data_IF_706142950702
#
_entry.id   IF_706142950702
#
_cell.length_a   1.000
_cell.length_b   1.000
_cell.length_c   1.000
_cell.angle_alpha   90.00
_cell.angle_beta   90.00
_cell.angle_gamma   90.00
#
_symmetry.space_group_name_H-M   'P 1'
#
loop_
_entity.id
_entity.type
_entity.pdbx_description
1 polymer ?
#
# COMPACT_ATOMS: atom_id res chain seq x y z
N UNK A 1 -11.85 -12.82 9.39
CA UNK A 1 -13.25 -12.11 9.83
C UNK A 1 -13.56 -10.92 8.52
N UNK A 2 -14.45 -10.71 8.40
CA UNK A 2 -14.84 -9.82 7.56
C UNK A 2 -14.88 -8.30 7.92
N UNK A 3 -14.70 -6.95 7.18
CA UNK A 3 -14.16 -6.17 7.77
C UNK A 3 -15.23 -5.68 8.63
N UNK A 4 -16.88 -5.98 7.68
CA UNK A 4 -18.05 -5.64 8.49
C UNK A 4 -18.41 -6.07 9.64
N UNK A 5 -17.55 -7.24 10.14
CA UNK A 5 -17.76 -8.18 11.21
C UNK A 5 -16.80 -7.33 12.66
N UNK A 6 -15.79 -7.16 12.25
CA UNK A 6 -14.78 -7.04 12.79
C UNK A 6 -15.30 -5.36 13.65
N UNK A 7 -15.80 -4.37 12.48
CA UNK A 7 -16.19 -2.68 13.03
C UNK A 7 -17.49 -3.29 13.79
N UNK A 8 -18.15 -3.92 13.76
CA UNK A 8 -19.37 -4.38 14.93
C UNK A 8 -18.48 -4.67 16.73
N UNK A 9 -17.71 -5.49 16.19
CA UNK A 9 -17.17 -6.16 16.97
C UNK A 9 -16.38 -4.78 17.99
N UNK A 10 -15.59 -3.81 17.43
CA UNK A 10 -15.23 -2.69 17.64
C UNK A 10 -16.30 -1.63 18.31
N UNK A 11 -17.30 -1.86 17.77
CA UNK A 11 -18.64 -0.72 18.18
C UNK A 11 -19.28 -1.06 19.32
N UNK A 12 -19.16 -2.74 19.55
CA UNK A 12 -19.67 -3.01 20.87
C UNK A 12 -19.25 -3.01 21.89
N UNK A 13 -17.75 -2.68 21.78
CA UNK A 13 -16.55 -2.53 22.92
C UNK A 13 -15.87 -1.14 22.99
N UNK A 14 -16.75 -0.19 22.35
CA UNK A 14 -16.59 1.55 22.13
C UNK A 14 -16.07 2.79 23.25
N UNK A 15 -16.66 2.47 24.14
CA UNK A 15 -17.30 2.84 25.39
C UNK A 15 -15.70 2.06 26.83
N UNK A 16 -15.52 1.14 26.28
CA UNK A 16 -14.68 0.35 27.14
C UNK A 16 -12.97 -0.94 26.55
N UNK A 17 -12.62 -0.59 25.31
CA UNK A 17 -11.98 -0.78 24.52
C UNK A 17 -10.79 0.43 24.94
N UNK A 18 -9.81 0.10 26.11
CA UNK A 18 -8.53 0.97 25.33
C UNK A 18 -6.77 0.31 25.08
N UNK A 19 -7.32 -0.91 24.60
CA UNK A 19 -5.81 -1.39 24.04
C UNK A 19 -6.31 -2.21 22.78
N UNK A 20 -5.95 -1.96 21.69
CA UNK A 20 -6.18 -2.81 20.40
C UNK A 20 -4.53 -3.42 20.23
N UNK A 21 -5.05 -5.03 20.04
CA UNK A 21 -3.59 -5.46 19.30
C UNK A 21 -4.04 -6.24 17.79
N UNK A 22 -3.93 -6.00 16.76
CA UNK A 22 -3.88 -6.61 15.70
C UNK A 22 -2.33 -7.20 15.56
N UNK A 23 -2.38 -8.50 15.20
CA UNK A 23 -1.12 -9.06 15.31
C UNK A 23 -1.24 -10.69 14.19
N UNK A 24 -0.79 -10.13 13.06
CA UNK A 24 -0.67 -11.53 12.27
C UNK A 24 -2.15 -11.77 11.53
N UNK A 25 -2.48 -10.21 11.27
CA UNK A 25 -4.20 -10.10 10.59
C UNK A 25 -4.06 -9.82 9.13
N UNK A 26 -5.53 -10.63 8.65
CA UNK A 26 -5.37 -10.18 7.36
C UNK A 26 -6.81 -10.01 7.04
N UNK A 27 -6.98 -8.82 6.58
CA UNK A 27 -8.18 -8.36 5.88
C UNK A 27 -8.47 -8.32 4.77
N UNK A 28 -9.36 -9.32 4.46
CA UNK A 28 -9.70 -9.79 2.89
C UNK A 28 -10.80 -8.71 2.52
N UNK A 29 -10.32 -7.58 1.73
CA UNK A 29 -11.12 -7.06 0.47
C UNK A 29 -11.68 -7.38 -0.85
N UNK A 30 -12.53 -7.07 -1.08
CA UNK A 30 -13.04 -7.34 -2.33
C UNK A 30 -12.53 -6.50 -3.84
N UNK A 31 -12.11 -5.31 -3.14
CA UNK A 31 -11.86 -4.70 -4.47
C UNK A 31 -10.58 -3.86 -4.57
N UNK A 32 -10.14 -3.54 -3.08
CA UNK A 32 -8.74 -2.56 -2.92
C UNK A 32 -8.55 -2.05 -1.57
N UNK A 33 -7.60 -1.63 -1.08
CA UNK A 33 -7.21 -1.39 0.34
C UNK A 33 -8.41 -0.67 1.05
N UNK A 34 -9.06 0.38 0.49
CA UNK A 34 -10.37 1.45 0.60
C UNK A 34 -11.36 0.38 1.81
N UNK A 35 -11.15 -0.46 0.92
CA UNK A 35 -12.49 -1.78 2.51
C UNK A 35 -11.79 -1.81 3.28
N UNK A 36 -10.55 -1.47 3.61
CA UNK A 36 -9.93 -1.72 5.24
C UNK A 36 -10.32 0.08 5.79
N UNK A 37 -10.03 0.99 5.45
CA UNK A 37 -10.32 2.30 5.79
C UNK A 37 -11.60 2.47 7.00
N UNK A 38 -12.24 1.72 7.02
CA UNK A 38 -13.45 2.02 7.81
C UNK A 38 -13.14 1.52 8.81
N UNK A 39 -12.25 0.32 9.47
CA UNK A 39 -11.62 -0.19 10.59
C UNK A 39 -10.90 0.92 11.26
N UNK A 40 -9.72 1.32 10.10
CA UNK A 40 -8.63 2.59 10.57
C UNK A 40 -9.64 3.24 11.23
N UNK A 41 -10.22 4.20 10.40
CA UNK A 41 -11.21 5.10 10.68
C UNK A 41 -11.66 5.05 12.01
N UNK A 42 -12.79 4.34 12.53
CA UNK A 42 -13.28 3.51 13.74
C UNK A 42 -12.55 3.58 15.22
N UNK A 43 -11.00 2.86 14.75
CA UNK A 43 -9.75 2.63 15.68
C UNK A 43 -10.00 4.18 15.72
N UNK A 44 -9.29 5.38 15.25
CA UNK A 44 -9.31 6.68 15.31
C UNK A 44 -10.26 7.62 15.94
N UNK A 45 -11.43 7.64 15.73
CA UNK A 45 -12.48 8.47 15.65
C UNK A 45 -13.51 7.48 16.69
N UNK A 46 -13.51 6.79 16.95
CA UNK A 46 -14.90 5.96 17.89
C UNK A 46 -14.12 5.52 19.06
N UNK A 47 -12.97 5.09 19.24
CA UNK A 47 -12.26 4.46 20.43
C UNK A 47 -11.07 5.40 21.15
N UNK A 48 -11.65 5.83 22.14
CA UNK A 48 -10.37 6.15 23.33
C UNK A 48 -9.34 5.47 23.78
N UNK A 49 -8.25 5.15 22.46
CA UNK A 49 -7.35 4.08 22.24
C UNK A 49 -6.15 4.44 23.73
N UNK A 50 -5.71 3.67 24.59
CA UNK A 50 -4.68 4.07 25.46
C UNK A 50 -3.06 3.75 24.75
N UNK A 51 -3.76 2.42 23.97
CA UNK A 51 -2.47 1.82 23.66
C UNK A 51 -3.33 0.81 21.75
N UNK A 52 -2.30 1.21 20.92
CA UNK A 52 -2.69 0.37 19.98
C UNK A 52 -1.27 0.04 19.25
N UNK A 53 -1.76 -1.55 18.94
CA UNK A 53 -0.61 -2.58 18.47
C UNK A 53 -0.94 -3.05 16.83
N UNK A 54 -0.04 -2.55 15.91
CA UNK A 54 -0.18 -3.21 14.37
C UNK A 54 0.95 -3.67 14.19
N UNK A 55 1.11 -5.19 14.24
CA UNK A 55 2.21 -6.36 13.55
C UNK A 55 1.86 -7.52 12.67
N UNK A 56 2.50 -7.58 11.65
CA UNK A 56 1.99 -8.65 10.73
C UNK A 56 0.70 -8.01 10.24
N UNK A 57 0.15 -6.75 9.87
CA UNK A 57 -0.78 -6.87 9.15
C UNK A 57 -0.87 -6.87 7.89
N UNK A 58 -1.93 -7.31 7.22
CA UNK A 58 -2.11 -7.36 5.93
C UNK A 58 -3.45 -7.37 5.39
N UNK A 59 -3.59 -7.24 4.13
CA UNK A 59 -4.85 -6.90 2.91
C UNK A 59 -4.78 -8.06 1.92
N UNK A 60 -6.02 -8.59 1.61
CA UNK A 60 -5.81 -9.97 1.11
C UNK A 60 -6.84 -9.79 0.07
N UNK A 61 -6.41 -9.73 -1.31
CA UNK A 61 -7.63 -9.63 -2.12
C UNK A 61 -8.28 -10.93 -2.61
N UNK A 62 -9.78 -10.96 -2.54
CA UNK A 62 -10.37 -11.96 -2.85
C UNK A 62 -10.06 -13.09 -3.76
N UNK A 63 -9.69 -12.31 -5.47
CA UNK A 63 -9.18 -13.32 -6.28
C UNK A 63 -7.36 -13.76 -6.24
N UNK A 64 -6.68 -13.31 -5.12
CA UNK A 64 -5.30 -13.61 -5.12
C UNK A 64 -5.08 -14.44 -4.37
N UNK A 65 -4.20 -15.50 -4.51
CA UNK A 65 -3.56 -16.83 -4.54
C UNK A 65 -2.82 -16.70 -3.03
N UNK A 66 -2.55 -15.50 -2.46
CA UNK A 66 -1.54 -14.98 -1.57
C UNK A 66 -2.14 -14.66 -0.09
N UNK A 67 -0.84 -14.49 0.88
CA UNK A 67 -0.72 -14.07 1.73
C UNK A 67 -1.14 -12.78 2.38
N UNK A 68 -1.76 -11.77 1.11
CA UNK A 68 -2.20 -9.97 1.78
C UNK A 68 -0.50 -9.79 1.20
N UNK A 69 -0.86 -8.24 0.64
CA UNK A 69 0.32 -7.30 1.11
C UNK A 69 0.39 -6.86 2.17
N UNK A 70 1.72 -6.57 2.65
CA UNK A 70 1.93 -6.29 3.91
C UNK A 70 1.36 -5.06 4.31
N UNK A 71 0.76 -4.66 5.28
CA UNK A 71 0.44 -3.14 5.41
C UNK A 71 1.49 -2.31 6.85
N UNK A 72 0.94 -3.08 7.77
CA UNK A 72 2.16 -2.38 9.22
C UNK A 72 2.57 -3.16 10.10
N UNK A 73 4.02 -3.37 10.18
CA UNK A 73 4.97 -4.53 10.52
C UNK A 73 5.62 -3.79 11.82
N UNK A 74 4.59 -4.48 12.93
CA UNK A 74 5.67 -3.81 13.88
C UNK A 74 5.56 -2.47 14.65
N UNK A 75 4.21 -1.93 14.89
CA UNK A 75 4.01 -0.67 15.12
C UNK A 75 3.04 -0.43 16.46
N UNK A 76 3.89 0.14 17.29
CA UNK A 76 3.43 0.04 18.89
C UNK A 76 3.44 1.60 18.77
N UNK A 77 1.87 2.31 19.35
CA UNK A 77 1.36 3.14 19.58
C UNK A 77 0.94 3.78 21.12
N UNK A 78 1.07 4.57 21.45
CA UNK A 78 0.74 5.06 23.01
C UNK A 78 0.25 5.89 23.32
N UNK A 79 -0.88 6.65 23.64
CA UNK A 79 -1.82 7.43 24.03
C UNK A 79 -2.79 8.40 22.65
N UNK A 80 -3.54 8.51 23.15
CA UNK A 80 -4.66 9.19 21.76
C UNK A 80 -4.41 10.15 20.64
N UNK A 81 -3.25 10.90 20.99
CA UNK A 81 -2.96 11.95 20.06
C UNK A 81 -2.01 11.01 19.29
N UNK A 82 -0.95 9.86 19.84
CA UNK A 82 0.18 9.00 18.51
C UNK A 82 -0.65 8.12 18.03
N UNK A 83 -1.95 7.85 18.37
CA UNK A 83 -2.50 6.81 17.50
C UNK A 83 -3.46 7.35 16.69
N UNK A 84 -4.01 8.72 17.00
CA UNK A 84 -4.18 9.28 16.05
C UNK A 84 -3.68 10.13 14.61
N UNK A 85 -2.73 10.21 15.19
CA UNK A 85 -1.45 10.72 14.37
C UNK A 85 -1.22 9.66 13.43
N UNK A 86 -0.86 8.83 14.04
CA UNK A 86 -0.27 7.32 12.87
C UNK A 86 -1.57 6.64 12.37
N UNK A 87 -2.34 6.59 12.58
CA UNK A 87 -3.97 6.46 11.46
C UNK A 87 -4.19 7.41 10.69
N UNK A 88 -4.24 8.83 10.74
CA UNK A 88 -3.96 9.62 9.96
C UNK A 88 -3.22 9.54 9.00
N UNK A 89 -1.83 9.04 8.85
CA UNK A 89 -0.84 9.09 7.93
C UNK A 89 -1.58 7.42 7.45
N UNK A 90 -2.07 6.53 8.05
CA UNK A 90 -2.56 5.51 7.34
C UNK A 90 -3.26 6.01 6.64
N UNK A 91 -4.56 6.70 6.74
CA UNK A 91 -5.79 7.28 5.80
C UNK A 91 -5.21 8.03 4.53
N UNK A 92 -4.49 9.06 5.00
CA UNK A 92 -4.01 9.89 3.85
C UNK A 92 -3.64 9.20 2.65
N UNK A 93 -2.54 8.16 2.63
CA UNK A 93 -1.92 7.79 1.85
C UNK A 93 -2.23 6.47 1.25
N UNK A 94 -3.54 6.17 1.13
CA UNK A 94 -3.96 4.76 0.80
C UNK A 94 -3.53 3.82 1.04
N UNK A 95 -2.52 3.71 2.38
CA UNK A 95 -1.90 2.62 3.16
C UNK A 95 -1.14 1.87 1.72
N UNK A 96 -0.77 2.15 0.46
CA UNK A 96 -0.30 1.62 -0.57
C UNK A 96 1.58 1.93 -0.11
N UNK A 97 2.05 0.69 0.06
CA UNK A 97 3.58 0.59 0.46
C UNK A 97 4.37 1.22 1.50
N UNK A 98 4.29 1.32 2.37
CA UNK A 98 4.67 2.31 3.51
C UNK A 98 5.81 1.19 4.36
N UNK A 99 5.10 -0.03 4.21
CA UNK A 99 5.94 -1.05 5.53
C UNK A 99 6.30 -2.34 4.22
N UNK A 100 6.50 -2.23 2.52
CA UNK A 100 6.92 -3.45 2.01
C UNK A 100 7.88 -2.25 1.10
N UNK A 101 9.49 -3.26 1.94
CA UNK A 101 10.75 -3.05 1.05
C UNK A 101 10.15 -4.02 -0.35
N UNK A 102 9.85 -5.26 -0.19
CA UNK A 102 10.24 -6.30 -1.26
C UNK A 102 9.12 -5.60 -2.54
N UNK A 103 8.64 -4.77 -1.97
CA UNK A 103 7.54 -3.99 -3.55
C UNK A 103 8.25 -3.26 -3.98
N UNK A 104 9.17 -2.79 -3.57
CA UNK A 104 9.96 -1.41 -4.08
C UNK A 104 10.88 -2.18 -5.18
N UNK A 105 11.72 -3.59 -4.62
CA UNK A 105 12.66 -4.58 -5.57
C UNK A 105 12.20 -4.68 -6.78
N UNK A 106 10.56 -5.35 -6.62
CA UNK A 106 9.63 -6.15 -7.77
C UNK A 106 9.72 -4.99 -8.50
N UNK A 107 8.67 -3.55 -7.95
CA UNK A 107 8.66 -2.42 -8.81
C UNK A 107 10.01 -1.77 -10.23
N UNK A 108 11.04 -1.91 -9.21
CA UNK A 108 12.41 -1.58 -9.86
C UNK A 108 12.66 -2.53 -10.78
N UNK A 109 12.62 -4.23 -10.71
CA UNK A 109 12.89 -4.63 -11.46
C UNK A 109 11.73 -4.95 -12.92
N UNK A 110 10.79 -4.78 -12.68
CA UNK A 110 9.90 -4.34 -13.20
C UNK A 110 10.16 -3.37 -14.82
N UNK A 111 10.35 -2.20 -14.23
CA UNK A 111 10.84 -1.18 -14.73
C UNK A 111 11.98 -1.61 -15.87
N UNK A 112 13.12 -2.10 -15.22
CA UNK A 112 13.76 -2.03 -15.25
C UNK A 112 13.86 -3.56 -16.85
N UNK A 113 13.16 -4.42 -16.78
CA UNK A 113 12.61 -5.64 -17.78
C UNK A 113 11.83 -5.11 -18.86
N UNK A 114 11.00 -3.79 -18.21
CA UNK A 114 10.21 -3.14 -19.24
C UNK A 114 11.20 -2.34 -20.50
N UNK A 115 11.73 -1.73 -19.82
CA UNK A 115 13.24 -1.12 -20.44
C UNK A 115 14.27 -2.04 -21.45
N UNK A 116 15.11 -3.03 -21.02
CA UNK A 116 15.64 -3.88 -21.44
C UNK A 116 14.25 -4.69 -22.80
N UNK A 117 13.25 -4.76 -22.56
CA UNK A 117 12.51 -5.52 -23.48
C UNK A 117 12.30 -4.09 -24.83
N UNK A 118 12.34 -3.25 -24.50
CA UNK A 118 11.79 -1.83 -25.54
C UNK A 118 13.32 -1.55 -25.77
N UNK A 119 14.23 -1.46 -25.32
CA UNK A 119 15.15 -0.86 -25.96
C UNK A 119 15.67 -2.35 -27.07
N UNK A 120 15.21 -3.77 -26.67
CA UNK A 120 15.59 -4.90 -27.30
C UNK A 120 14.81 -4.70 -28.69
N UNK A 121 13.89 -4.10 -28.96
CA UNK A 121 12.94 -4.42 -30.16
C UNK A 121 13.74 -4.23 -31.43
N UNK A 122 13.86 -5.26 -32.16
CA UNK A 122 14.33 -4.96 -33.47
C UNK A 122 13.63 -5.80 -34.68
N UNK A 123 13.23 -4.76 -35.83
CA UNK A 123 12.20 -4.98 -37.35
C UNK A 123 12.26 -6.46 -37.27
N UNK A 124 13.75 -7.14 -37.56
CA UNK A 124 13.72 -8.51 -38.24
C UNK A 124 12.87 -9.44 -37.45
N UNK A 125 13.24 -9.34 -36.04
CA UNK A 125 11.87 -10.30 -35.42
C UNK A 125 10.49 -10.36 -36.01
N UNK A 126 10.37 -9.15 -36.76
CA UNK A 126 8.69 -8.62 -36.80
C UNK A 126 8.39 -8.96 -37.51
N UNK A 127 9.13 -8.64 -39.06
CA UNK A 127 9.03 -8.42 -40.52
C UNK A 127 8.09 -9.68 -40.91
N UNK A 128 7.91 -11.00 -40.72
CA UNK A 128 6.91 -11.76 -40.87
C UNK A 128 5.28 -11.45 -40.48
N UNK A 129 5.45 -10.63 -39.52
CA UNK A 129 3.59 -10.31 -39.00
C UNK A 129 3.84 -8.62 -39.26
N UNK A 130 4.37 -8.19 -39.44
CA UNK A 130 3.74 -6.48 -39.32
C UNK A 130 5.05 -5.97 -40.86
N UNK A 131 4.54 -4.73 -41.10
CA UNK A 131 5.06 -3.60 -42.45
C UNK A 131 6.33 -3.28 -41.27
N UNK A 132 7.36 -2.61 -41.54
CA UNK A 132 8.23 -1.79 -40.90
C UNK A 132 7.29 -0.68 -40.30
N UNK A 133 6.77 0.29 -41.26
CA UNK A 133 5.78 1.38 -40.43
C UNK A 133 4.89 0.82 -39.32
N UNK A 134 4.25 -0.11 -39.45
CA UNK A 134 3.50 -0.82 -38.38
C UNK A 134 4.49 -0.61 -37.25
N UNK A 135 5.57 -1.60 -37.16
CA UNK A 135 6.20 -1.27 -36.59
C UNK A 135 6.69 -0.38 -35.92
N UNK A 136 7.23 0.45 -36.27
CA UNK A 136 7.67 1.68 -36.17
C UNK A 136 6.68 2.03 -35.01
N UNK A 137 5.41 2.49 -35.16
CA UNK A 137 3.95 3.02 -34.89
C UNK A 137 3.94 1.90 -33.46
N UNK A 138 4.39 0.26 -33.68
CA UNK A 138 3.88 -0.26 -32.51
C UNK A 138 5.50 0.04 -31.41
N UNK A 139 6.40 -0.11 -31.78
CA UNK A 139 7.67 0.54 -31.15
C UNK A 139 7.51 1.73 -30.19
N UNK A 140 7.26 2.67 -30.71
CA UNK A 140 6.50 4.15 -30.13
C UNK A 140 5.35 4.08 -29.33
N UNK A 141 4.25 2.91 -29.25
CA UNK A 141 3.62 2.77 -28.48
C UNK A 141 3.99 2.06 -27.07
N UNK A 142 4.90 0.91 -27.03
CA UNK A 142 5.82 0.26 -26.04
C UNK A 142 6.97 1.23 -25.30
N UNK A 143 7.18 2.28 -26.22
CA UNK A 143 8.18 3.80 -25.57
C UNK A 143 6.79 4.65 -24.60
N UNK A 144 6.11 5.26 -25.26
CA UNK A 144 4.69 5.43 -24.35
C UNK A 144 4.31 4.68 -23.14
N UNK A 145 4.02 3.30 -23.10
CA UNK A 145 3.72 2.47 -21.58
C UNK A 145 5.18 2.49 -21.06
N UNK A 146 5.99 2.15 -21.39
CA UNK A 146 7.23 2.27 -20.90
C UNK A 146 7.55 3.74 -19.70
N UNK A 147 7.30 4.76 -20.34
CA UNK A 147 7.65 6.34 -20.05
C UNK A 147 6.40 6.50 -19.01
N UNK A 148 5.39 6.23 -19.10
CA UNK A 148 4.24 5.47 -17.98
C UNK A 148 4.72 4.88 -16.94
N UNK A 149 5.40 3.64 -17.02
CA UNK A 149 5.69 2.70 -16.00
C UNK A 149 6.67 3.73 -15.60
N UNK A 150 7.36 4.45 -15.88
CA UNK A 150 8.71 4.98 -15.67
C UNK A 150 7.62 5.62 -14.48
N UNK A 151 6.88 7.31 -14.77
CA UNK A 151 6.50 8.20 -14.13
C UNK A 151 5.77 8.04 -12.79
N UNK A 152 4.67 6.13 -12.72
CA UNK A 152 4.19 5.84 -12.07
C UNK A 152 5.28 5.68 -10.88
N UNK A 153 6.27 4.55 -11.27
CA UNK A 153 6.96 4.27 -10.45
C UNK A 153 7.71 5.56 -9.37
N UNK A 154 8.14 6.47 -10.15
CA UNK A 154 8.75 7.56 -9.52
C UNK A 154 7.53 8.16 -8.72
N UNK A 155 6.65 8.38 -8.80
CA UNK A 155 5.56 8.90 -8.33
C UNK A 155 5.27 7.99 -6.44
N UNK A 156 5.28 6.82 -7.20
CA UNK A 156 5.07 5.88 -6.02
C UNK A 156 6.30 5.92 -4.73
N UNK A 157 7.50 5.65 -5.71
CA UNK A 157 8.47 6.14 -4.60
C UNK A 157 8.83 7.39 -4.09
N UNK A 158 8.22 8.55 -4.47
CA UNK A 158 8.03 9.78 -3.65
C UNK A 158 7.33 9.63 -2.55
N UNK A 159 6.07 9.30 -3.12
CA UNK A 159 5.38 8.64 -2.12
C UNK A 159 5.37 8.07 -1.15
N UNK A 160 5.97 7.01 -1.31
CA UNK A 160 6.28 6.19 -0.35
C UNK A 160 7.53 6.43 0.59
N UNK A 161 8.33 7.91 -0.10
CA UNK A 161 9.30 8.07 1.13
C UNK A 161 8.52 9.41 2.07
N UNK A 162 7.57 10.03 1.28
CA UNK A 162 6.75 10.97 2.48
C UNK A 162 6.20 10.44 3.74
N UNK A 163 5.74 9.15 3.47
CA UNK A 163 4.75 8.00 4.01
C UNK A 163 5.95 8.05 5.34
N UNK A 164 7.50 7.41 5.01
CA UNK A 164 8.02 6.71 5.71
C UNK A 164 8.37 8.46 6.47
N UNK A 165 8.58 9.14 6.22
CA UNK A 165 9.22 10.87 7.29
C UNK A 165 7.81 10.83 7.79
N UNK A 166 6.40 10.84 7.40
CA UNK A 166 5.30 11.22 8.02
C UNK A 166 5.28 10.39 9.63
N UNK A 167 5.18 8.87 9.24
CA UNK A 167 5.52 7.68 10.19
C UNK A 167 6.82 8.10 11.11
N UNK A 168 7.74 8.15 10.88
CA UNK A 168 8.59 8.17 11.44
C UNK A 168 8.60 9.46 12.86
N UNK A 169 7.94 10.37 12.20
CA UNK A 169 8.08 11.64 13.16
C UNK A 169 6.70 11.31 13.91
N UNK A 170 5.95 10.31 13.56
CA UNK A 170 5.10 10.15 14.40
C UNK A 170 5.57 9.12 15.51
N UNK A 171 6.09 8.50 15.41
CA UNK A 171 7.21 7.15 16.58
C UNK A 171 7.60 7.80 16.91
N UNK A 172 8.61 9.44 16.53
CA UNK A 172 9.02 10.09 17.66
C UNK A 172 8.78 11.06 18.72
N UNK A 173 7.12 10.98 18.10
CA UNK A 173 6.22 11.30 19.47
C UNK A 173 6.04 12.96 18.76
N UNK A 174 6.45 13.31 17.90
CA UNK A 174 6.59 14.96 18.03
C UNK A 174 4.99 15.62 17.77
N UNK A 175 4.01 14.43 17.85
CA UNK A 175 2.59 15.06 17.78
C UNK A 175 2.08 14.48 19.40
N UNK A 176 3.14 14.35 20.58
CA UNK A 176 2.71 13.97 21.85
C UNK A 176 2.90 15.23 22.44
N UNK A 177 1.72 15.95 22.64
CA UNK A 177 1.82 17.54 23.89
C UNK A 177 0.32 17.43 24.18
#
# INVERSE_FOLDING_TARGET
MSVSEFSWILEAFAGTLQVVELVDAVFWAMWDFTDFFPVLRYLRDNLHLHSLILDGLRVGWKHCDGTGEPVAKGRFWTGDQQIRAGLDVLLEFDGYGWDDDDSEVWREEHVRRAESRVRGMVYSEHEHSMSHEAFLEWKAEQQRHLDSDIMYYEEWKANKAKVKEAMDRVEAGEFST
#
